data_IF_278534950640
#
_entry.id   IF_278534950640
#
_cell.length_a   1.000
_cell.length_b   1.000
_cell.length_c   1.000
_cell.angle_alpha   90.00
_cell.angle_beta   90.00
_cell.angle_gamma   90.00
#
_symmetry.space_group_name_H-M   'P 1'
#
loop_
_entity.id
_entity.type
_entity.pdbx_description
1 polymer ?
#
# COMPACT_ATOMS: atom_id res chain seq x y z
N UNK A 1 -16.33 4.01 9.76
CA UNK A 1 -14.43 3.44 9.75
C UNK A 1 -13.84 4.83 9.42
N UNK A 2 -12.88 4.06 10.43
CA UNK A 2 -11.93 5.11 10.04
C UNK A 2 -10.47 3.85 9.62
N UNK A 3 -10.42 2.96 9.34
CA UNK A 3 -9.50 2.12 8.49
C UNK A 3 -9.20 1.06 9.51
N UNK A 4 -9.96 0.87 11.06
CA UNK A 4 -9.22 -0.24 11.75
C UNK A 4 -10.68 -0.89 11.60
N UNK A 5 -10.33 -1.66 10.84
CA UNK A 5 -11.39 -3.02 10.52
C UNK A 5 -11.55 -4.07 11.54
N UNK A 6 -12.66 -4.50 11.75
CA UNK A 6 -12.88 -5.50 12.80
C UNK A 6 -12.72 -6.92 12.13
N UNK A 7 -11.29 -7.29 12.71
CA UNK A 7 -11.01 -8.85 12.23
C UNK A 7 -10.74 -10.06 13.42
N UNK A 8 -11.04 -10.74 13.06
CA UNK A 8 -10.89 -12.04 13.30
C UNK A 8 -9.58 -12.39 13.43
N UNK A 9 -8.62 -12.49 14.13
CA UNK A 9 -7.22 -13.23 14.13
C UNK A 9 -7.56 -14.33 14.91
N UNK A 10 -7.24 -15.64 14.02
CA UNK A 10 -6.93 -17.18 14.09
C UNK A 10 -6.12 -17.47 15.47
N UNK A 11 -6.22 -18.03 16.52
CA UNK A 11 -4.81 -18.27 17.55
C UNK A 11 -3.83 -18.50 16.95
N UNK A 12 -3.65 -19.49 15.82
CA UNK A 12 -2.54 -19.67 15.45
C UNK A 12 -1.90 -18.90 14.46
N UNK A 13 -2.49 -18.25 14.12
CA UNK A 13 -1.80 -16.71 13.15
C UNK A 13 -1.32 -16.06 14.26
N UNK A 14 -2.05 -15.29 15.26
CA UNK A 14 -1.75 -14.84 16.42
C UNK A 14 -0.09 -14.98 16.94
N UNK A 15 -0.36 -16.75 17.41
CA UNK A 15 1.10 -17.14 18.03
C UNK A 15 2.60 -17.50 16.73
N UNK A 16 1.99 -17.83 15.93
CA UNK A 16 2.83 -18.35 14.69
C UNK A 16 3.27 -17.34 13.68
N UNK A 17 2.89 -16.03 13.86
CA UNK A 17 3.20 -14.80 12.80
C UNK A 17 3.54 -13.72 13.52
N UNK A 18 2.34 -13.18 14.71
CA UNK A 18 2.36 -11.78 15.38
C UNK A 18 3.17 -12.04 16.19
N UNK A 19 3.30 -13.16 17.06
CA UNK A 19 4.08 -13.04 18.63
C UNK A 19 5.24 -13.85 17.80
N UNK A 20 5.87 -13.82 16.77
CA UNK A 20 7.13 -14.50 16.46
C UNK A 20 7.93 -13.42 15.89
N UNK A 21 9.35 -13.43 16.61
CA UNK A 21 10.34 -12.53 16.31
C UNK A 21 10.97 -12.85 15.22
N UNK A 22 10.53 -14.03 14.22
CA UNK A 22 11.43 -14.31 13.02
C UNK A 22 10.67 -13.44 12.10
N UNK A 23 9.44 -13.41 11.84
CA UNK A 23 8.22 -12.18 11.76
C UNK A 23 8.33 -10.84 11.66
N UNK A 24 8.08 -10.67 13.13
CA UNK A 24 7.74 -9.23 13.27
C UNK A 24 9.58 -8.55 13.62
N UNK A 25 10.06 -8.26 12.79
CA UNK A 25 11.01 -7.40 12.66
C UNK A 25 11.43 -6.10 12.09
N UNK A 26 12.45 -5.43 12.19
CA UNK A 26 12.44 -4.07 11.62
C UNK A 26 13.10 -3.98 10.01
N UNK A 27 13.87 -5.48 10.21
CA UNK A 27 14.99 -5.90 8.97
C UNK A 27 14.14 -5.37 7.72
N UNK A 28 14.36 -4.73 6.61
CA UNK A 28 14.12 -5.07 5.09
C UNK A 28 14.68 -5.89 4.36
N UNK A 29 13.71 -6.89 4.02
CA UNK A 29 14.95 -8.07 3.18
C UNK A 29 15.53 -7.60 1.83
N UNK A 30 16.40 -6.58 2.08
CA UNK A 30 17.11 -6.04 1.00
C UNK A 30 18.19 -7.17 0.01
N UNK A 31 18.70 -7.99 0.82
CA UNK A 31 20.20 -9.18 0.83
C UNK A 31 18.80 -10.68 0.59
N UNK A 32 18.24 -10.67 -0.67
CA UNK A 32 17.41 -12.12 -1.11
C UNK A 32 17.85 -13.55 -0.69
N UNK A 33 19.47 -13.50 -0.42
CA UNK A 33 20.17 -14.59 -0.05
C UNK A 33 19.87 -14.76 1.21
N UNK A 34 19.67 -14.31 2.13
CA UNK A 34 19.42 -14.68 3.38
C UNK A 34 17.35 -13.84 4.26
N UNK A 35 16.66 -13.87 2.91
CA UNK A 35 15.62 -13.25 2.72
C UNK A 35 14.38 -14.54 2.35
N UNK A 36 14.98 -15.24 1.65
CA UNK A 36 13.96 -16.10 0.97
C UNK A 36 12.86 -16.69 1.11
N UNK A 37 12.81 -16.80 2.37
CA UNK A 37 11.49 -16.92 3.24
C UNK A 37 10.15 -16.03 2.83
N UNK A 38 10.77 -14.79 3.40
CA UNK A 38 10.06 -13.69 3.49
C UNK A 38 9.51 -13.12 1.99
N UNK A 39 10.80 -13.22 1.03
CA UNK A 39 10.37 -13.09 -0.13
C UNK A 39 9.32 -14.16 -1.00
N UNK A 40 9.10 -15.19 -0.70
CA UNK A 40 8.26 -16.03 -0.77
C UNK A 40 7.08 -15.48 -0.32
N UNK A 41 6.81 -15.37 0.93
CA UNK A 41 5.76 -14.64 1.92
C UNK A 41 4.92 -13.50 0.83
N UNK A 42 5.84 -12.76 0.83
CA UNK A 42 5.37 -11.51 0.42
C UNK A 42 4.83 -11.54 -1.21
N UNK A 43 5.64 -12.98 -2.23
CA UNK A 43 4.73 -12.98 -3.77
C UNK A 43 3.81 -13.86 -3.28
N UNK A 44 3.77 -14.52 -2.04
CA UNK A 44 1.87 -15.23 -1.95
C UNK A 44 0.99 -14.33 -1.79
N UNK A 45 1.46 -13.07 -1.16
CA UNK A 45 0.72 -12.46 -0.53
C UNK A 45 -0.01 -11.23 -2.20
N UNK A 46 1.20 -11.17 -2.86
CA UNK A 46 0.63 -10.29 -4.09
C UNK A 46 -0.08 -11.66 -5.06
N UNK A 47 -0.12 -12.50 -5.04
CA UNK A 47 -0.48 -13.20 -5.63
C UNK A 47 -2.36 -13.47 -5.11
N UNK A 48 -2.59 -13.78 -3.61
CA UNK A 48 -3.67 -13.28 -2.94
C UNK A 48 -4.48 -12.73 -3.35
N UNK A 49 -3.68 -11.17 -2.83
CA UNK A 49 -4.64 -9.87 -3.86
C UNK A 49 -4.89 -9.96 -5.10
N UNK A 50 -4.19 -10.01 -6.14
CA UNK A 50 -4.77 -10.45 -7.30
C UNK A 50 -5.61 -10.87 -7.36
N UNK A 51 -6.20 -12.72 -7.09
CA UNK A 51 -6.77 -13.18 -6.85
C UNK A 51 -7.93 -12.57 -6.27
N UNK A 52 -8.38 -11.90 -4.85
CA UNK A 52 -9.17 -11.41 -4.20
C UNK A 52 -9.51 -10.53 -4.96
N UNK A 53 -8.89 -9.11 -5.45
CA UNK A 53 -9.39 -8.22 -6.37
C UNK A 53 -9.68 -8.07 -7.60
N UNK A 54 -8.78 -9.42 -8.28
CA UNK A 54 -9.26 -9.39 -9.67
C UNK A 54 -8.15 -8.52 -10.93
N UNK A 55 -7.53 -7.96 -10.22
CA UNK A 55 -6.46 -6.90 -10.75
C UNK A 55 -5.46 -7.61 -11.40
N UNK A 56 -4.84 -6.79 -12.76
CA UNK A 56 -3.74 -7.77 -12.83
C UNK A 56 -2.43 -7.65 -12.78
N UNK A 57 -2.46 -6.72 -11.54
CA UNK A 57 -1.05 -6.38 -10.77
C UNK A 57 -1.14 -6.15 -9.11
N UNK A 58 -0.21 -6.42 -8.39
CA UNK A 58 -0.28 -6.26 -7.21
C UNK A 58 0.80 -5.87 -6.72
N UNK A 59 1.69 -4.92 -5.76
CA UNK A 59 2.38 -4.91 -5.22
C UNK A 59 2.70 -5.67 -3.32
N UNK A 60 3.90 -6.06 -3.04
CA UNK A 60 3.55 -6.47 -2.12
C UNK A 60 3.16 -5.85 -0.70
N UNK A 61 3.74 -4.96 -0.22
CA UNK A 61 3.39 -4.38 0.44
C UNK A 61 3.69 -2.31 1.00
N UNK A 62 3.50 -1.41 1.44
CA UNK A 62 3.73 -0.60 1.96
C UNK A 62 3.34 -0.08 3.06
N UNK A 63 4.01 0.98 3.61
CA UNK A 63 4.10 1.14 5.37
C UNK A 63 2.11 0.95 5.99
N UNK A 64 1.19 1.68 5.46
CA UNK A 64 -0.38 1.77 5.64
C UNK A 64 -0.70 1.52 4.23
N UNK A 65 -2.50 1.88 4.42
CA UNK A 65 -3.52 2.20 3.67
C UNK A 65 -3.98 3.55 3.03
N UNK A 66 -3.29 4.35 3.71
CA UNK A 66 -3.15 6.24 3.54
C UNK A 66 -1.85 6.27 2.25
N UNK A 67 -0.50 5.84 2.69
CA UNK A 67 0.59 5.52 2.25
C UNK A 67 0.31 4.86 0.82
N UNK A 68 -0.10 3.73 0.75
CA UNK A 68 -0.67 3.55 -0.58
C UNK A 68 -1.60 4.31 -1.27
N UNK A 69 -2.34 4.76 -1.05
CA UNK A 69 -2.82 5.80 -1.72
C UNK A 69 -2.20 7.39 -2.28
N UNK A 70 -1.60 7.81 -1.42
CA UNK A 70 -0.72 8.51 -1.86
C UNK A 70 1.05 8.11 -2.42
N UNK A 71 1.17 6.39 -2.51
CA UNK A 71 1.91 6.33 -3.37
C UNK A 71 1.95 6.35 -5.07
N UNK A 72 0.29 5.48 -5.17
CA UNK A 72 -0.54 5.16 -6.30
C UNK A 72 -0.30 7.00 -6.90
N UNK A 73 -1.03 7.50 -6.09
CA UNK A 73 -1.26 9.37 -6.99
C UNK A 73 0.03 9.41 -7.58
N UNK A 74 1.25 9.63 -6.97
CA UNK A 74 2.36 9.35 -7.55
C UNK A 74 3.02 9.27 -8.43
N UNK A 75 2.45 7.37 -8.61
CA UNK A 75 2.59 6.85 -9.51
C UNK A 75 2.17 7.38 -10.25
N UNK A 76 1.06 7.21 -10.96
CA UNK A 76 0.01 7.80 -11.67
C UNK A 76 0.73 9.61 -11.88
N UNK A 77 0.79 10.13 -11.72
CA UNK A 77 1.61 11.48 -11.48
C UNK A 77 2.64 11.34 -12.37
N UNK A 78 3.74 11.02 -11.98
CA UNK A 78 5.00 10.26 -13.03
C UNK A 78 4.28 9.63 -14.15
N UNK A 79 3.85 8.71 -14.29
CA UNK A 79 3.80 8.26 -15.85
C UNK A 79 2.74 8.61 -16.83
N UNK A 80 2.28 9.66 -16.50
CA UNK A 80 1.42 10.27 -17.28
C UNK A 80 1.98 10.72 -18.64
N UNK A 81 0.93 10.51 -19.66
CA UNK A 81 1.50 10.87 -20.97
C UNK A 81 2.17 11.82 -21.06
N UNK A 82 3.03 12.35 -22.56
CA UNK A 82 3.33 13.65 -22.50
C UNK A 82 2.34 14.44 -22.88
N UNK A 83 1.08 14.16 -23.90
CA UNK A 83 -0.06 14.94 -24.13
C UNK A 83 -0.82 15.51 -22.63
N UNK A 84 -0.41 14.54 -21.68
CA UNK A 84 -1.35 14.98 -20.28
C UNK A 84 -0.24 15.86 -18.92
N UNK A 85 1.10 15.99 -19.61
CA UNK A 85 1.57 16.48 -18.47
C UNK A 85 1.26 18.05 -17.76
N UNK A 86 0.24 18.74 -18.63
CA UNK A 86 0.06 20.02 -17.81
C UNK A 86 -1.46 19.25 -16.44
N UNK A 87 -1.44 18.13 -16.69
CA UNK A 87 -3.11 17.41 -15.84
C UNK A 87 -2.49 17.49 -14.48
N UNK A 88 -2.44 18.56 -13.55
CA UNK A 88 -2.48 18.07 -11.99
C UNK A 88 -3.66 17.96 -11.21
N UNK A 89 -4.95 17.23 -11.34
CA UNK A 89 -5.51 17.28 -10.76
C UNK A 89 -5.69 15.59 -10.56
N UNK A 90 -6.19 15.30 -9.01
CA UNK A 90 -5.94 13.82 -8.94
C UNK A 90 -7.58 13.92 -7.89
N UNK A 91 -8.78 12.88 -8.58
CA UNK A 91 -9.58 12.26 -7.61
C UNK A 91 -10.00 11.93 -7.01
N UNK A 92 -10.56 11.92 -5.88
CA UNK A 92 -10.79 11.46 -4.33
C UNK A 92 -12.08 11.58 -4.01
N UNK A 93 -12.78 10.26 -4.04
CA UNK A 93 -13.99 9.91 -3.04
C UNK A 93 -13.62 10.73 -1.79
N UNK A 94 -15.26 11.66 -1.94
CA UNK A 94 -15.55 12.47 -0.46
C UNK A 94 -15.53 11.35 1.15
N UNK A 95 -16.24 10.33 0.44
CA UNK A 95 -16.28 8.84 1.78
C UNK A 95 -14.60 8.05 1.88
N UNK A 96 -13.68 8.55 1.30
CA UNK A 96 -12.71 8.04 1.50
C UNK A 96 -12.00 8.49 3.27
N UNK A 97 -11.82 7.54 3.67
CA UNK A 97 -11.11 7.65 5.31
C UNK A 97 -10.26 9.19 5.49
N UNK A 98 -10.60 9.76 6.28
CA UNK A 98 -10.34 11.32 6.82
C UNK A 98 -8.96 11.10 6.47
N UNK A 99 -7.91 10.24 7.27
CA UNK A 99 -6.72 10.25 7.61
C UNK A 99 -6.20 9.69 5.79
N UNK A 100 -6.79 9.51 5.34
CA UNK A 100 -6.47 9.04 3.60
C UNK A 100 -5.95 10.54 2.97
N UNK A 101 -7.13 10.93 3.21
CA UNK A 101 -7.37 12.66 2.77
C UNK A 101 -6.41 13.42 2.55
N UNK A 102 -6.33 13.20 4.39
CA UNK A 102 -5.18 14.39 5.05
C UNK A 102 -3.58 13.93 4.56
N UNK A 103 -3.51 12.68 4.10
CA UNK A 103 -2.33 12.22 3.82
C UNK A 103 -2.03 12.22 1.94
N UNK A 104 -2.76 12.35 1.56
CA UNK A 104 -3.12 12.63 0.18
C UNK A 104 -2.69 14.04 0.16
N UNK A 105 -3.12 15.15 1.03
CA UNK A 105 -3.04 16.74 0.91
C UNK A 105 -1.39 16.98 1.41
N UNK A 106 -1.21 16.49 2.11
CA UNK A 106 0.34 16.49 2.53
C UNK A 106 1.53 16.46 1.43
N UNK A 107 0.87 14.72 0.95
CA UNK A 107 2.11 14.47 -0.23
C UNK A 107 1.52 15.01 -1.46
N UNK A 108 0.23 15.78 -1.96
CA UNK A 108 0.29 16.49 -3.07
C UNK A 108 0.89 17.64 -3.31
N UNK A 109 0.68 18.71 -2.18
CA UNK A 109 0.87 20.03 -1.87
C UNK A 109 2.68 20.41 -2.80
N UNK A 110 3.39 19.73 -2.48
CA UNK A 110 4.74 19.90 -2.53
C UNK A 110 5.18 19.84 -3.94
N UNK A 111 4.49 19.08 -4.81
CA UNK A 111 4.51 18.47 -6.07
C UNK A 111 3.05 19.45 -7.03
N UNK A 112 2.52 20.00 -6.59
CA UNK A 112 1.53 20.69 -7.30
C UNK A 112 0.35 19.90 -7.56
N UNK A 113 0.19 19.18 -7.23
CA UNK A 113 -1.34 18.07 -7.46
C UNK A 113 -2.05 18.63 -6.53
N UNK A 114 -3.54 19.24 -7.16
CA UNK A 114 -4.84 19.47 -6.76
C UNK A 114 -5.93 18.12 -6.35
N UNK A 115 -6.22 18.00 -5.53
CA UNK A 115 -7.00 17.07 -5.16
C UNK A 115 -8.78 17.48 -5.34
N UNK A 116 -9.39 16.83 -6.11
CA UNK A 116 -10.60 17.10 -6.50
C UNK A 116 -11.67 15.93 -6.04
#
# INVERSE_FOLDING_TARGET
GTGYYNTITPGVILRNILENPGWYTAYTPYQAEIAQGRLEALINYQTMVIDLTGMEIANASLLDEATAAAEAMHLLYASRKASKKAANKFFVDANTFPQTIDLLKTRSTPIGVELV
#
